data_IF_463126327932
#
_entry.id   IF_463126327932
#
_cell.length_a   1.000
_cell.length_b   1.000
_cell.length_c   1.000
_cell.angle_alpha   90.00
_cell.angle_beta   90.00
_cell.angle_gamma   90.00
#
_symmetry.space_group_name_H-M   'P 1'
#
loop_
_entity.id
_entity.type
_entity.pdbx_description
1 polymer ?
#
# COMPACT_ATOMS: atom_id res chain seq x y z
N UNK A 1 -4.36 80.83 -35.17
CA UNK A 1 -4.05 80.55 -34.02
C UNK A 1 -5.33 79.45 -33.05
N UNK A 2 -6.61 79.92 -32.90
CA UNK A 2 -7.37 79.18 -32.30
C UNK A 2 -7.12 77.26 -32.79
N UNK A 3 -7.59 77.26 -33.96
CA UNK A 3 -7.54 76.11 -35.06
C UNK A 3 -6.11 75.03 -34.41
N UNK A 4 -4.76 75.72 -34.43
CA UNK A 4 -3.72 75.19 -33.90
C UNK A 4 -4.08 74.73 -32.06
N UNK A 5 -4.58 75.69 -31.25
CA UNK A 5 -4.96 75.53 -29.77
C UNK A 5 -6.00 74.14 -30.01
N UNK A 6 -6.92 74.09 -31.15
CA UNK A 6 -7.93 73.03 -30.87
C UNK A 6 -7.32 71.76 -30.78
N UNK A 7 -6.31 71.72 -32.04
CA UNK A 7 -5.43 70.46 -32.46
C UNK A 7 -4.83 70.16 -31.56
N UNK A 8 -4.16 70.94 -30.69
CA UNK A 8 -3.12 70.75 -29.88
C UNK A 8 -3.90 70.01 -28.87
N UNK A 9 -4.98 71.13 -28.40
CA UNK A 9 -5.91 69.86 -27.15
C UNK A 9 -6.41 68.67 -27.93
N UNK A 10 -6.73 68.60 -28.79
CA UNK A 10 -7.12 66.92 -29.25
C UNK A 10 -6.05 65.92 -29.39
N UNK A 11 -4.77 66.57 -29.70
CA UNK A 11 -4.02 65.78 -29.85
C UNK A 11 -3.25 65.43 -28.03
N UNK A 12 -3.49 66.13 -27.45
CA UNK A 12 -3.60 66.11 -25.86
C UNK A 12 -4.31 65.01 -25.44
N UNK A 13 -5.47 64.95 -25.67
CA UNK A 13 -6.49 64.02 -25.59
C UNK A 13 -6.46 62.79 -25.51
N UNK A 14 -6.31 62.87 -26.90
CA UNK A 14 -5.99 61.54 -27.53
C UNK A 14 -4.59 60.90 -27.01
N UNK A 15 -3.46 61.49 -26.78
CA UNK A 15 -2.83 60.94 -25.96
C UNK A 15 -2.59 60.48 -24.46
N UNK A 16 -3.50 61.42 -23.91
CA UNK A 16 -3.52 61.07 -22.23
C UNK A 16 -4.57 60.03 -21.93
N UNK A 17 -5.53 60.06 -23.22
CA UNK A 17 -6.91 59.37 -22.54
C UNK A 17 -6.71 58.13 -23.31
N UNK A 18 -6.71 58.21 -24.72
CA UNK A 18 -6.79 56.99 -25.74
C UNK A 18 -5.74 56.27 -25.44
N UNK A 19 -4.79 56.42 -25.35
CA UNK A 19 -3.34 55.58 -25.58
C UNK A 19 -3.62 54.90 -24.19
N UNK A 20 -3.24 55.28 -23.12
CA UNK A 20 -3.77 54.39 -22.11
C UNK A 20 -4.89 53.51 -21.59
N UNK A 21 -5.74 53.71 -22.35
CA UNK A 21 -7.36 53.36 -22.35
C UNK A 21 -6.65 51.96 -23.54
N UNK A 22 -6.47 51.90 -24.06
CA UNK A 22 -5.89 51.03 -25.46
C UNK A 22 -4.86 50.31 -24.47
N UNK A 23 -3.74 50.62 -24.26
CA UNK A 23 -3.05 49.70 -23.68
C UNK A 23 -3.46 48.74 -22.34
N UNK A 24 -4.36 49.45 -21.40
CA UNK A 24 -5.46 48.53 -20.70
C UNK A 24 -5.99 47.76 -21.36
N UNK A 25 -6.73 47.82 -22.16
CA UNK A 25 -7.84 46.86 -22.97
C UNK A 25 -6.81 45.71 -23.57
N UNK A 26 -5.67 45.47 -23.68
CA UNK A 26 -4.90 44.08 -24.11
C UNK A 26 -4.48 43.01 -22.83
N UNK A 27 -5.29 41.93 -22.96
CA UNK A 27 -5.14 41.26 -21.92
C UNK A 27 -4.18 40.07 -22.82
N UNK A 28 -3.17 39.55 -21.95
CA UNK A 28 -2.97 37.77 -22.14
C UNK A 28 -3.40 37.15 -21.39
N UNK A 29 -3.68 36.02 -21.93
CA UNK A 29 -4.17 34.79 -21.14
C UNK A 29 -3.16 33.45 -21.34
N UNK A 30 -2.65 33.02 -20.67
CA UNK A 30 -1.55 32.03 -21.15
C UNK A 30 -2.15 30.89 -21.37
N UNK A 31 -1.38 28.97 -22.05
CA UNK A 31 -2.01 28.08 -22.10
C UNK A 31 -2.71 27.75 -21.15
N UNK A 32 -2.30 27.48 -20.07
CA UNK A 32 -2.72 27.18 -19.10
C UNK A 32 -3.80 27.66 -17.97
N UNK A 33 -4.35 28.65 -18.23
CA UNK A 33 -5.49 29.46 -17.83
C UNK A 33 -6.43 29.99 -18.73
N UNK A 34 -7.26 30.09 -18.07
CA UNK A 34 -8.72 30.48 -19.33
C UNK A 34 -9.18 32.21 -18.60
N UNK A 35 -9.80 32.85 -19.37
CA UNK A 35 -10.04 34.66 -19.01
C UNK A 35 -11.81 33.92 -19.21
N UNK A 36 -12.46 34.00 -17.86
CA UNK A 36 -13.91 33.81 -17.53
C UNK A 36 -14.29 35.64 -17.98
N UNK A 37 -15.01 36.12 -19.01
CA UNK A 37 -15.27 37.95 -18.93
C UNK A 37 -16.82 37.93 -18.75
N UNK A 38 -16.85 38.69 -17.89
CA UNK A 38 -18.11 39.49 -17.70
C UNK A 38 -18.01 40.83 -18.29
N UNK A 39 -19.69 41.27 -18.77
CA UNK A 39 -19.80 42.42 -19.57
C UNK A 39 -21.05 42.66 -18.39
N UNK A 40 -20.99 44.19 -18.03
CA UNK A 40 -21.98 44.93 -17.30
C UNK A 40 -22.36 43.43 -16.58
N UNK A 41 -21.41 42.80 -15.89
CA UNK A 41 -22.30 42.25 -14.65
C UNK A 41 -22.89 40.34 -15.16
N UNK A 42 -22.78 40.57 -16.35
CA UNK A 42 -23.31 39.09 -17.06
C UNK A 42 -22.02 38.39 -17.78
N UNK A 43 -22.06 36.81 -17.48
CA UNK A 43 -21.36 35.94 -17.91
C UNK A 43 -21.37 35.90 -19.79
N UNK A 44 -20.32 36.18 -19.94
CA UNK A 44 -20.26 36.23 -21.90
C UNK A 44 -19.37 34.72 -21.68
N UNK A 45 -18.43 34.53 -21.52
CA UNK A 45 -18.01 32.36 -21.45
C UNK A 45 -16.75 33.55 -21.44
N UNK A 46 -16.03 31.97 -20.94
CA UNK A 46 -14.90 31.36 -21.09
C UNK A 46 -13.92 32.12 -22.35
N UNK A 47 -12.85 32.19 -22.38
CA UNK A 47 -11.94 32.80 -23.67
C UNK A 47 -11.19 32.00 -23.56
N UNK A 48 -10.25 31.34 -24.41
CA UNK A 48 -9.34 30.74 -24.48
C UNK A 48 -7.40 31.34 -24.14
N UNK A 49 -6.94 30.59 -24.47
CA UNK A 49 -5.22 31.53 -24.15
C UNK A 49 -4.84 32.43 -25.62
N UNK A 50 -4.18 33.28 -25.52
CA UNK A 50 -4.07 34.12 -26.50
C UNK A 50 -4.02 35.78 -25.79
N UNK A 51 -4.04 36.80 -26.67
CA UNK A 51 -4.16 37.78 -26.72
C UNK A 51 -6.20 38.47 -26.75
N UNK A 52 -6.38 38.82 -26.04
CA UNK A 52 -7.75 39.51 -26.14
C UNK A 52 -8.19 40.58 -25.69
N UNK A 53 -9.05 41.92 -26.69
CA UNK A 53 -9.25 42.97 -26.43
C UNK A 53 -10.42 43.07 -25.12
N UNK A 54 -10.05 43.41 -24.05
CA UNK A 54 -11.32 43.56 -23.41
C UNK A 54 -11.47 45.81 -23.33
N UNK A 55 -13.06 45.53 -23.35
CA UNK A 55 -13.05 46.98 -23.05
C UNK A 55 -12.95 47.82 -21.52
N UNK A 56 -12.03 48.33 -21.59
CA UNK A 56 -12.32 48.70 -19.31
C UNK A 56 -13.21 49.91 -19.31
N UNK A 57 -13.89 49.00 -18.33
CA UNK A 57 -15.02 49.90 -17.12
C UNK A 57 -15.93 48.40 -17.68
N UNK A 58 -16.67 48.63 -19.14
CA UNK A 58 -17.72 47.55 -19.54
C UNK A 58 -17.44 45.97 -18.78
N UNK A 59 -15.91 45.45 -19.54
CA UNK A 59 -15.82 43.98 -19.04
C UNK A 59 -14.98 43.75 -17.90
N UNK A 60 -14.76 42.56 -17.50
CA UNK A 60 -14.26 41.83 -16.01
C UNK A 60 -13.68 41.32 -16.28
N UNK A 61 -12.38 40.64 -16.36
CA UNK A 61 -12.06 39.42 -16.67
C UNK A 61 -11.32 38.83 -15.28
N UNK A 62 -11.92 37.39 -14.85
CA UNK A 62 -11.52 36.84 -14.22
C UNK A 62 -10.41 35.14 -14.57
N UNK A 63 -9.32 35.27 -14.52
CA UNK A 63 -8.40 34.35 -14.76
C UNK A 63 -8.63 33.06 -14.25
N UNK A 64 -8.95 32.01 -14.23
CA UNK A 64 -8.64 30.71 -13.61
C UNK A 64 -7.63 29.67 -13.99
N UNK A 65 -6.78 29.18 -13.39
CA UNK A 65 -5.96 28.02 -13.70
C UNK A 65 -6.23 26.75 -13.89
N UNK A 66 -6.16 26.00 -15.39
CA UNK A 66 -6.73 24.86 -15.51
C UNK A 66 -5.83 23.94 -14.74
N UNK A 67 -4.22 23.85 -14.32
CA UNK A 67 -3.76 22.87 -14.24
C UNK A 67 -4.34 22.43 -12.49
N UNK A 68 -3.57 20.67 -12.59
CA UNK A 68 -3.98 19.88 -11.28
C UNK A 68 -3.29 21.31 -9.67
N UNK A 69 -4.23 21.30 -9.01
CA UNK A 69 -3.79 22.01 -7.81
C UNK A 69 -3.72 20.87 -6.71
N UNK A 70 -2.93 20.65 -6.26
CA UNK A 70 -2.86 19.95 -4.94
C UNK A 70 -3.36 20.85 -3.45
N UNK A 71 -4.31 20.13 -2.74
CA UNK A 71 -4.58 20.97 -1.74
C UNK A 71 -4.25 19.64 -0.60
N UNK A 72 -3.84 19.85 0.43
CA UNK A 72 -3.46 19.11 1.83
C UNK A 72 -4.45 19.23 2.69
N UNK A 73 -5.49 18.03 3.38
CA UNK A 73 -6.58 17.98 4.42
C UNK A 73 -5.71 17.88 5.30
N UNK A 74 -6.01 19.03 6.93
CA UNK A 74 -5.04 18.66 7.77
C UNK A 74 -5.71 17.49 8.84
N UNK A 75 -5.00 16.76 9.78
CA UNK A 75 -5.25 16.05 9.84
C UNK A 75 -6.89 16.41 10.98
N UNK A 76 -7.87 15.35 10.91
CA UNK A 76 -8.95 15.26 11.33
C UNK A 76 -9.50 14.00 12.57
N UNK A 77 -9.40 14.52 13.28
CA UNK A 77 -9.67 13.55 14.38
C UNK A 77 -11.25 12.82 14.17
N UNK A 78 -10.99 11.53 14.03
CA UNK A 78 -12.62 10.91 13.31
C UNK A 78 -12.75 9.94 14.39
N UNK A 79 -14.07 9.12 14.76
CA UNK A 79 -14.43 7.70 15.47
C UNK A 79 -14.45 6.48 14.27
N UNK A 80 -14.20 5.92 14.17
CA UNK A 80 -14.26 5.06 13.70
C UNK A 80 -15.65 4.10 13.77
N UNK A 81 -16.54 3.03 12.91
CA UNK A 81 -17.32 2.26 13.42
C UNK A 81 -17.28 1.43 14.65
N UNK A 82 -16.15 0.79 14.61
CA UNK A 82 -15.58 -0.12 15.35
C UNK A 82 -15.06 0.93 16.82
N UNK A 83 -15.60 2.28 16.79
CA UNK A 83 -15.15 3.06 18.38
C UNK A 83 -13.62 3.84 18.24
N UNK A 84 -12.69 3.18 17.43
CA UNK A 84 -11.53 3.88 17.91
C UNK A 84 -11.50 5.47 17.18
N UNK A 85 -10.72 5.66 18.08
CA UNK A 85 -10.45 7.53 17.69
C UNK A 85 -9.59 7.41 16.78
N UNK A 86 -9.00 8.05 16.38
CA UNK A 86 -7.93 8.26 15.14
C UNK A 86 -7.59 9.40 14.57
N UNK A 87 -6.60 10.30 14.46
CA UNK A 87 -5.80 11.11 13.28
C UNK A 87 -5.98 11.03 12.12
N UNK A 88 -6.43 11.55 11.26
CA UNK A 88 -6.54 11.10 9.72
C UNK A 88 -6.40 12.39 9.03
N UNK A 89 -5.19 12.53 8.04
CA UNK A 89 -4.78 13.28 7.14
C UNK A 89 -4.96 12.88 5.73
N UNK A 90 -5.37 13.72 4.82
CA UNK A 90 -5.50 13.13 3.34
C UNK A 90 -4.70 14.43 2.05
N UNK A 91 -4.65 13.93 1.29
CA UNK A 91 -4.52 15.02 0.01
C UNK A 91 -5.39 14.75 -1.50
N UNK A 92 -5.94 15.73 -1.52
CA UNK A 92 -6.85 16.54 -2.86
C UNK A 92 -6.02 16.72 -4.04
N UNK A 93 -5.99 15.73 -4.97
CA UNK A 93 -5.34 16.45 -6.12
C UNK A 93 -7.09 16.85 -7.07
N UNK A 94 -7.15 18.28 -7.34
CA UNK A 94 -7.83 18.33 -7.89
C UNK A 94 -7.92 19.55 -9.50
N UNK A 95 -8.41 19.98 -10.19
CA UNK A 95 -8.59 20.90 -11.57
C UNK A 95 -10.08 21.17 -12.15
N UNK A 96 -9.94 22.49 -12.21
CA UNK A 96 -11.37 23.38 -12.90
C UNK A 96 -11.16 22.87 -14.65
N UNK A 97 -12.81 22.48 -14.63
CA UNK A 97 -12.65 21.89 -16.17
C UNK A 97 -13.80 22.79 -16.50
N UNK A 98 -14.54 23.16 -15.88
CA UNK A 98 -15.33 24.54 -16.83
C UNK A 98 -15.23 25.88 -15.82
N UNK A 99 -14.48 26.76 -16.48
CA UNK A 99 -13.99 27.89 -15.40
C UNK A 99 -15.16 28.59 -15.33
N UNK A 100 -16.24 28.75 -16.44
CA UNK A 100 -17.63 29.49 -16.45
C UNK A 100 -18.30 28.90 -14.68
N UNK A 101 -18.56 27.76 -14.31
CA UNK A 101 -18.97 27.20 -13.58
C UNK A 101 -18.50 27.34 -11.98
N UNK A 102 -16.83 27.39 -12.26
CA UNK A 102 -15.95 27.86 -11.37
C UNK A 102 -16.36 29.15 -10.98
N UNK A 103 -16.70 30.23 -11.16
CA UNK A 103 -16.75 31.82 -10.82
C UNK A 103 -17.90 31.63 -10.56
N UNK A 104 -18.83 31.44 -11.37
CA UNK A 104 -20.16 31.63 -10.78
C UNK A 104 -21.12 30.96 -9.83
N UNK A 105 -20.32 29.39 -9.85
CA UNK A 105 -21.24 28.37 -8.92
C UNK A 105 -21.67 28.59 -7.45
N UNK A 106 -19.96 28.82 -7.53
CA UNK A 106 -19.20 29.04 -6.16
C UNK A 106 -18.32 30.46 -6.14
N UNK A 107 -18.19 30.79 -4.58
CA UNK A 107 -17.45 32.06 -4.41
C UNK A 107 -15.94 32.38 -4.15
N UNK A 108 -15.48 30.64 -3.76
CA UNK A 108 -14.66 30.32 -3.65
C UNK A 108 -14.27 28.77 -3.74
N UNK A 109 -14.29 28.42 -5.10
CA UNK A 109 -14.04 27.17 -5.27
C UNK A 109 -12.79 26.16 -4.37
N UNK A 110 -12.09 27.01 -4.80
CA UNK A 110 -11.21 26.45 -3.93
C UNK A 110 -11.16 25.92 -2.39
N UNK A 111 -11.87 26.78 -2.16
CA UNK A 111 -11.86 26.63 -0.04
C UNK A 111 -13.14 25.69 -0.31
N UNK A 112 -14.45 25.78 -0.65
CA UNK A 112 -15.17 25.16 -0.94
C UNK A 112 -14.86 23.77 -0.34
N UNK A 113 -14.21 23.47 -1.92
CA UNK A 113 -13.53 22.00 -2.38
C UNK A 113 -12.89 21.31 -0.50
N UNK A 114 -12.13 22.75 -0.08
CA UNK A 114 -11.45 22.13 1.35
C UNK A 114 -12.39 21.84 1.86
N UNK A 115 -13.69 22.40 2.62
CA UNK A 115 -14.65 21.80 3.58
C UNK A 115 -15.43 20.70 2.98
N UNK A 116 -15.59 20.31 1.72
CA UNK A 116 -16.43 19.11 1.51
C UNK A 116 -14.97 17.95 1.90
N UNK A 117 -13.86 18.30 1.10
CA UNK A 117 -12.93 17.00 1.55
C UNK A 117 -13.03 17.16 3.13
N UNK A 118 -12.71 18.00 3.86
CA UNK A 118 -12.68 17.85 5.39
C UNK A 118 -14.49 16.79 5.72
N UNK A 119 -14.96 17.38 5.28
CA UNK A 119 -16.74 16.98 5.97
C UNK A 119 -16.37 15.59 5.00
N UNK A 120 -16.85 14.92 4.20
CA UNK A 120 -16.51 13.91 3.25
C UNK A 120 -15.49 12.75 4.03
N UNK A 121 -14.52 13.33 4.15
CA UNK A 121 -12.97 12.21 4.94
C UNK A 121 -13.71 12.13 6.49
N UNK A 122 -14.38 13.01 7.01
CA UNK A 122 -14.96 12.43 8.31
C UNK A 122 -16.07 11.69 7.89
N UNK A 123 -17.20 11.68 7.49
CA UNK A 123 -18.20 10.89 6.93
C UNK A 123 -17.80 9.39 7.00
N UNK A 124 -16.77 9.79 5.73
CA UNK A 124 -16.32 8.13 5.16
C UNK A 124 -15.99 7.12 6.22
N UNK A 125 -14.64 7.83 6.67
CA UNK A 125 -13.60 6.77 8.08
C UNK A 125 -14.76 7.02 9.21
N UNK A 126 -15.91 7.54 9.28
CA UNK A 126 -16.51 7.08 10.54
C UNK A 126 -17.85 5.74 10.06
N UNK A 127 -18.28 5.83 8.99
CA UNK A 127 -18.67 4.62 8.54
C UNK A 127 -18.07 3.27 8.29
N UNK A 128 -16.71 3.81 8.12
CA UNK A 128 -15.40 2.82 8.17
C UNK A 128 -14.94 1.93 9.52
N UNK A 129 -14.45 0.68 9.65
CA UNK A 129 -13.47 -0.23 10.19
C UNK A 129 -12.23 0.38 9.78
N UNK A 130 -11.32 0.09 11.54
CA UNK A 130 -9.99 0.40 10.83
C UNK A 130 -9.00 -0.54 10.35
N UNK A 131 -9.65 -1.42 9.99
CA UNK A 131 -9.31 -2.61 9.81
C UNK A 131 -9.24 -2.76 8.04
N UNK A 132 -10.43 -2.23 7.64
CA UNK A 132 -10.63 -1.62 6.27
C UNK A 132 -9.38 -0.18 5.58
N UNK A 133 -9.65 0.20 6.52
CA UNK A 133 -8.69 1.59 6.56
C UNK A 133 -7.16 1.30 6.54
N UNK A 134 -6.80 0.00 7.16
CA UNK A 134 -5.45 -0.15 7.17
C UNK A 134 -5.12 -1.19 5.37
N UNK A 135 -5.71 -1.94 5.21
CA UNK A 135 -5.55 -3.01 4.61
C UNK A 135 -6.37 -2.66 3.42
N UNK A 136 -7.22 -1.83 3.06
CA UNK A 136 -7.77 -1.60 1.88
C UNK A 136 -8.11 -0.28 1.45
N UNK A 137 -6.73 0.68 1.63
CA UNK A 137 -6.99 2.30 1.12
C UNK A 137 -7.35 2.48 0.00
N UNK A 138 -6.82 1.67 -1.38
CA UNK A 138 -7.82 1.94 -2.41
C UNK A 138 -8.90 2.13 -2.48
N UNK A 139 -9.60 1.23 -1.77
CA UNK A 139 -11.29 1.29 -1.90
C UNK A 139 -12.14 2.63 -1.15
N UNK A 140 -11.18 2.70 -0.05
CA UNK A 140 -11.63 4.06 0.69
C UNK A 140 -11.01 5.70 -0.14
N UNK A 141 -10.14 5.34 -1.09
CA UNK A 141 -9.84 6.52 -1.95
C UNK A 141 -10.75 6.98 -2.83
N UNK A 142 -11.33 5.69 -3.72
CA UNK A 142 -12.07 5.82 -4.54
C UNK A 142 -13.31 6.17 -4.08
N UNK A 143 -13.71 5.93 -2.91
CA UNK A 143 -15.09 6.17 -2.23
C UNK A 143 -15.06 7.44 -1.86
N UNK A 144 -14.30 8.17 -1.77
CA UNK A 144 -13.75 9.57 -1.40
C UNK A 144 -13.87 10.38 -2.40
N UNK A 145 -13.60 10.07 -3.56
CA UNK A 145 -12.81 10.91 -4.70
C UNK A 145 -14.32 10.94 -5.24
N UNK A 146 -15.09 9.80 -5.50
CA UNK A 146 -16.73 9.41 -6.09
C UNK A 146 -17.20 10.72 -5.63
N UNK A 147 -17.53 10.75 -3.73
CA UNK A 147 -17.95 11.59 -3.68
C UNK A 147 -18.17 12.57 -3.44
N UNK A 148 -16.73 13.27 -3.57
CA UNK A 148 -16.10 14.46 -3.58
C UNK A 148 -16.38 15.33 -4.93
N UNK A 149 -16.10 14.26 -6.11
CA UNK A 149 -16.15 14.97 -7.51
C UNK A 149 -17.38 15.27 -7.36
N UNK A 150 -18.58 14.12 -7.47
CA UNK A 150 -20.05 14.68 -7.34
C UNK A 150 -20.26 15.67 -6.69
N UNK A 151 -19.50 16.35 -5.68
CA UNK A 151 -20.04 17.19 -4.67
C UNK A 151 -19.76 18.38 -5.21
N UNK A 152 -17.96 18.53 -6.39
CA UNK A 152 -18.16 19.73 -6.90
C UNK A 152 -17.68 19.93 -7.99
N UNK A 153 -18.94 18.89 -9.14
CA UNK A 153 -18.86 18.72 -10.63
C UNK A 153 -19.87 20.09 -10.38
N UNK A 154 -20.70 20.05 -9.69
CA UNK A 154 -21.85 21.52 -10.27
C UNK A 154 -21.06 23.02 -10.31
N UNK A 155 -19.91 23.14 -9.62
CA UNK A 155 -18.97 24.17 -9.98
C UNK A 155 -18.08 23.51 -10.81
N UNK A 156 -17.78 23.18 -11.18
CA UNK A 156 -16.90 22.57 -13.18
C UNK A 156 -15.43 22.46 -12.69
N UNK A 157 -15.35 21.79 -11.26
CA UNK A 157 -14.28 21.21 -10.22
C UNK A 157 -14.36 19.50 -10.53
N UNK A 158 -13.38 19.38 -11.19
CA UNK A 158 -12.99 17.99 -10.92
C UNK A 158 -12.25 17.33 -10.36
N UNK A 159 -12.08 16.34 -9.55
CA UNK A 159 -11.01 15.61 -8.36
C UNK A 159 -10.75 14.81 -8.91
N UNK A 160 -9.41 14.71 -9.35
CA UNK A 160 -8.41 13.32 -9.92
C UNK A 160 -7.99 12.50 -9.07
N UNK A 161 -8.18 12.85 -7.80
CA UNK A 161 -7.32 11.89 -6.54
C UNK A 161 -7.48 12.21 -5.63
N UNK A 162 -7.48 11.66 -4.45
CA UNK A 162 -7.77 11.94 -2.89
C UNK A 162 -7.11 10.63 -2.69
N UNK A 163 -6.30 10.70 -1.42
CA UNK A 163 -5.42 10.02 -0.78
C UNK A 163 -5.35 9.98 0.59
N UNK A 164 -5.75 9.26 1.19
CA UNK A 164 -5.49 8.99 2.67
C UNK A 164 -3.88 8.83 3.18
N UNK A 165 -3.51 10.36 3.90
CA UNK A 165 -1.61 10.25 3.71
C UNK A 165 -1.57 9.35 4.82
N UNK A 166 -1.95 9.89 6.29
CA UNK A 166 -1.92 9.40 7.47
C UNK A 166 -2.52 9.37 8.29
N UNK A 167 -2.39 8.42 8.81
CA UNK A 167 -3.09 7.49 10.10
C UNK A 167 -2.71 7.46 11.28
N UNK A 168 -3.02 8.49 12.22
CA UNK A 168 -2.31 8.45 13.82
C UNK A 168 -3.55 8.00 14.52
N UNK A 169 -3.00 6.43 15.57
CA UNK A 169 -3.78 6.08 16.40
C UNK A 169 -3.51 6.16 17.98
N UNK A 170 -3.78 6.25 18.85
CA UNK A 170 -3.88 6.76 19.77
C UNK A 170 -2.65 5.65 20.53
N UNK A 171 -1.77 5.69 21.22
CA UNK A 171 -0.23 4.88 21.96
C UNK A 171 -0.92 3.65 22.20
N UNK A 172 -2.44 3.71 22.89
CA UNK A 172 -2.23 2.34 23.79
C UNK A 172 -2.88 1.51 22.19
N UNK A 173 -3.38 1.46 21.23
CA UNK A 173 -3.89 0.98 20.14
C UNK A 173 -2.90 0.74 19.62
N UNK A 174 -1.88 1.41 19.14
CA UNK A 174 -0.33 1.26 18.59
C UNK A 174 -0.09 0.11 19.22
N UNK A 175 0.28 -0.15 20.71
CA UNK A 175 1.04 -1.26 21.68
C UNK A 175 0.04 -2.27 21.70
N UNK A 176 -1.30 -2.29 21.27
CA UNK A 176 -1.99 -3.25 21.26
C UNK A 176 -2.02 -4.03 20.26
N UNK A 177 -1.79 -3.36 18.59
CA UNK A 177 -1.85 -3.78 17.45
C UNK A 177 -0.09 -4.31 17.09
N UNK A 178 0.42 -3.90 17.89
CA UNK A 178 2.08 -4.41 17.94
C UNK A 178 2.20 -5.77 18.30
N UNK A 179 1.69 -5.86 19.49
CA UNK A 179 0.86 -7.32 20.37
C UNK A 179 0.50 -8.00 19.48
N UNK A 180 -0.80 -7.96 18.93
CA UNK A 180 -1.66 -8.72 17.94
C UNK A 180 -0.67 -8.93 16.81
N UNK A 181 0.30 -8.54 15.93
CA UNK A 181 0.64 -8.61 14.75
C UNK A 181 2.22 -9.75 14.91
N UNK A 182 2.91 -8.85 16.38
CA UNK A 182 3.97 -10.13 17.02
C UNK A 182 3.63 -11.36 17.03
N UNK A 183 2.21 -11.58 18.04
CA UNK A 183 1.90 -12.69 18.12
C UNK A 183 1.49 -13.88 16.76
N UNK A 184 0.80 -12.71 15.33
CA UNK A 184 0.31 -13.42 14.65
C UNK A 184 1.45 -14.07 13.85
N UNK A 185 2.35 -12.73 13.71
CA UNK A 185 3.91 -13.57 12.73
C UNK A 185 4.72 -14.82 13.88
N UNK A 186 4.65 -14.60 14.70
CA UNK A 186 4.88 -16.01 15.91
C UNK A 186 4.14 -17.47 15.74
N UNK A 187 2.91 -17.19 15.43
CA UNK A 187 1.92 -18.19 15.20
C UNK A 187 2.29 -18.71 13.76
N UNK A 188 2.37 -17.50 12.78
CA UNK A 188 2.88 -18.25 11.28
C UNK A 188 3.96 -18.75 11.05
N UNK A 189 5.02 -17.90 11.84
CA UNK A 189 6.47 -18.56 11.94
C UNK A 189 6.42 -20.28 12.28
N UNK A 190 5.95 -20.24 13.59
CA UNK A 190 5.71 -22.01 14.23
C UNK A 190 4.98 -22.77 13.14
N UNK A 191 3.99 -22.70 12.69
CA UNK A 191 3.28 -23.10 11.41
C UNK A 191 4.11 -23.12 9.82
N UNK A 192 4.78 -22.30 9.57
CA UNK A 192 5.90 -22.70 8.82
C UNK A 192 6.83 -23.55 9.20
N UNK A 193 7.38 -23.51 10.55
CA UNK A 193 8.64 -24.34 10.67
C UNK A 193 8.02 -25.36 10.92
N UNK A 194 6.90 -25.86 11.49
CA UNK A 194 6.42 -26.83 11.51
C UNK A 194 6.10 -27.64 10.14
N UNK A 195 5.96 -27.19 9.57
CA UNK A 195 5.73 -27.57 8.04
C UNK A 195 6.35 -27.97 7.47
N UNK A 196 7.85 -27.25 7.37
CA UNK A 196 9.11 -27.27 6.72
C UNK A 196 9.57 -28.36 7.46
N UNK A 197 9.95 -28.72 9.17
CA UNK A 197 10.03 -29.99 9.27
C UNK A 197 9.33 -30.90 9.27
N UNK A 198 8.09 -31.29 8.58
CA UNK A 198 7.29 -32.06 8.25
C UNK A 198 7.55 -32.74 6.77
N UNK A 199 8.23 -31.82 5.91
CA UNK A 199 8.32 -31.67 4.29
C UNK A 199 9.56 -32.23 4.98
N UNK A 200 10.30 -31.71 5.41
CA UNK A 200 12.45 -32.36 5.63
C UNK A 200 12.08 -33.76 6.03
N UNK A 201 11.09 -34.09 7.06
CA UNK A 201 11.52 -35.45 7.60
C UNK A 201 10.77 -36.80 6.77
N UNK A 202 9.45 -36.30 5.55
CA UNK A 202 9.38 -36.96 4.92
C UNK A 202 10.04 -36.92 3.94
N UNK A 203 10.80 -36.07 3.37
CA UNK A 203 11.90 -35.96 2.22
C UNK A 203 13.64 -36.82 2.76
N UNK A 204 13.36 -36.86 3.89
CA UNK A 204 14.54 -37.76 4.58
C UNK A 204 13.66 -39.40 5.14
N UNK A 205 12.74 -39.26 4.97
CA UNK A 205 12.03 -40.57 5.09
C UNK A 205 12.41 -41.43 3.38
N UNK A 206 11.77 -40.48 2.09
CA UNK A 206 11.86 -41.39 1.26
C UNK A 206 13.23 -41.27 0.61
N UNK A 207 14.34 -40.50 1.02
CA UNK A 207 15.65 -41.22 0.63
C UNK A 207 16.19 -41.76 1.54
N UNK A 208 15.71 -42.24 2.81
CA UNK A 208 15.95 -43.32 3.59
C UNK A 208 15.31 -44.72 2.52
N UNK A 209 14.57 -44.98 2.56
CA UNK A 209 13.43 -45.90 1.88
C UNK A 209 14.77 -45.98 0.47
N UNK A 210 14.98 -45.15 -0.04
CA UNK A 210 15.42 -45.43 -1.10
C UNK A 210 17.44 -46.26 -1.02
N UNK A 211 18.06 -45.32 -0.06
CA UNK A 211 18.89 -45.87 0.06
C UNK A 211 19.34 -47.13 1.07
N UNK A 212 18.00 -47.53 1.41
CA UNK A 212 17.82 -49.15 2.41
C UNK A 212 16.85 -50.17 1.37
N UNK A 213 16.67 -49.64 -0.12
CA UNK A 213 16.71 -50.86 -0.81
C UNK A 213 18.03 -51.32 -1.48
N UNK A 214 19.24 -50.83 -1.27
CA UNK A 214 20.30 -51.06 -1.90
C UNK A 214 21.16 -51.72 -0.61
N UNK A 215 21.62 -52.41 -0.05
CA UNK A 215 22.42 -52.91 1.15
C UNK A 215 24.05 -51.83 0.76
N UNK A 216 24.57 -51.85 -0.20
CA UNK A 216 25.69 -50.98 -0.41
C UNK A 216 25.44 -49.87 -0.82
N UNK A 217 24.71 -48.90 -1.00
CA UNK A 217 24.83 -47.78 -0.81
C UNK A 217 24.33 -47.01 0.60
N UNK A 218 24.54 -47.95 1.28
CA UNK A 218 24.63 -47.47 3.34
C UNK A 218 25.97 -47.43 3.36
N UNK A 219 26.65 -48.54 2.89
CA UNK A 219 28.30 -48.18 3.67
C UNK A 219 29.00 -47.38 2.31
N UNK A 220 28.77 -46.90 1.37
CA UNK A 220 29.14 -46.13 0.28
C UNK A 220 28.78 -44.30 0.96
N UNK A 221 27.66 -44.37 1.47
CA UNK A 221 26.76 -42.92 2.52
C UNK A 221 27.87 -43.05 3.52
N UNK A 222 28.36 -43.59 4.54
CA UNK A 222 29.34 -43.77 5.52
C UNK A 222 30.51 -43.49 4.94
N UNK A 223 31.28 -44.02 4.13
CA UNK A 223 32.27 -43.79 3.46
C UNK A 223 32.02 -42.03 2.95
N UNK A 224 31.23 -41.80 2.56
CA UNK A 224 31.33 -40.08 2.01
C UNK A 224 30.93 -39.15 3.32
N UNK A 225 30.12 -39.47 4.36
CA UNK A 225 30.17 -38.93 5.68
C UNK A 225 31.20 -38.75 6.41
N UNK A 226 32.43 -40.05 6.44
CA UNK A 226 33.43 -40.06 7.02
C UNK A 226 34.43 -38.84 6.21
N UNK A 227 34.65 -39.31 5.28
CA UNK A 227 35.71 -38.02 4.26
C UNK A 227 34.80 -36.66 4.24
N UNK A 228 33.42 -36.51 4.88
CA UNK A 228 33.09 -34.97 4.91
C UNK A 228 33.85 -34.68 6.03
N UNK A 229 33.55 -35.38 6.85
CA UNK A 229 34.32 -35.30 8.64
C UNK A 229 35.55 -34.72 8.67
N UNK A 230 36.41 -35.47 7.56
CA UNK A 230 38.00 -35.83 8.02
C UNK A 230 38.27 -34.68 7.16
N UNK A 231 37.45 -33.91 6.45
CA UNK A 231 37.91 -32.61 5.27
C UNK A 231 38.10 -31.35 6.15
N UNK A 232 36.84 -31.01 7.09
CA UNK A 232 37.15 -30.35 8.76
C UNK A 232 37.96 -30.71 9.72
N UNK A 233 39.07 -29.60 9.45
CA UNK A 233 40.04 -29.55 10.40
C UNK A 233 39.89 -29.54 12.00
N UNK A 234 39.18 -30.50 12.08
CA UNK A 234 38.44 -30.71 13.54
C UNK A 234 39.46 -31.76 14.42
N UNK A 235 40.55 -31.64 15.34
CA UNK A 235 41.45 -32.87 15.69
C UNK A 235 40.86 -33.74 16.96
N UNK A 236 40.10 -33.82 16.91
CA UNK A 236 38.84 -34.94 17.71
C UNK A 236 37.72 -35.41 16.89
N UNK A 237 37.80 -36.56 16.54
CA UNK A 237 37.17 -37.66 15.47
C UNK A 237 36.43 -38.25 16.47
N UNK A 238 34.86 -38.06 16.65
CA UNK A 238 33.81 -38.90 17.54
C UNK A 238 33.36 -40.24 16.61
N UNK A 239 33.94 -41.45 16.46
CA UNK A 239 33.65 -42.34 15.31
C UNK A 239 32.54 -43.11 16.48
N UNK A 240 30.92 -42.81 15.67
CA UNK A 240 30.07 -43.37 16.38
C UNK A 240 30.06 -45.03 14.94
N UNK A 241 30.61 -45.99 16.01
CA UNK A 241 30.51 -47.48 15.28
C UNK A 241 29.38 -48.06 15.42
N UNK A 242 28.42 -48.18 14.33
CA UNK A 242 27.33 -48.97 14.36
C UNK A 242 27.60 -50.14 15.05
N UNK A 243 26.75 -50.41 15.82
CA UNK A 243 27.41 -51.72 16.80
C UNK A 243 26.73 -53.28 16.19
N UNK A 244 25.86 -52.92 15.26
CA UNK A 244 25.28 -53.98 14.14
C UNK A 244 26.52 -54.49 13.73
N UNK A 245 27.18 -54.00 12.80
CA UNK A 245 28.65 -53.94 12.09
C UNK A 245 29.73 -54.89 13.54
N UNK A 246 29.84 -54.76 14.41
CA UNK A 246 30.78 -55.45 15.64
C UNK A 246 29.67 -56.68 16.08
N UNK A 247 28.35 -56.88 15.83
CA UNK A 247 27.76 -58.35 16.00
C UNK A 247 27.73 -58.71 14.99
N UNK A 248 28.20 -58.83 13.72
CA UNK A 248 28.43 -59.43 12.49
C UNK A 248 29.81 -59.95 12.62
N UNK A 249 30.99 -59.26 12.84
CA UNK A 249 32.20 -59.91 13.22
C UNK A 249 32.40 -60.64 14.26
N UNK A 250 31.50 -60.50 15.11
CA UNK A 250 31.46 -61.37 16.88
C UNK A 250 30.54 -62.45 16.33
N UNK A 251 29.56 -62.54 15.91
CA UNK A 251 28.46 -63.38 15.59
C UNK A 251 29.09 -64.62 14.82
N UNK A 252 30.24 -64.68 13.27
CA UNK A 252 31.01 -65.29 12.79
C UNK A 252 32.11 -65.78 14.09
N UNK A 253 32.19 -65.68 14.76
CA UNK A 253 33.12 -65.96 15.84
C UNK A 253 32.58 -67.26 16.91
N UNK A 254 31.39 -66.68 17.49
CA UNK A 254 30.54 -66.89 18.02
C UNK A 254 30.04 -68.20 17.73
N UNK A 255 29.50 -68.60 16.42
CA UNK A 255 28.66 -69.45 15.70
C UNK A 255 29.50 -70.72 15.58
N UNK A 256 31.29 -70.70 16.71
CA UNK A 256 31.70 -71.93 16.29
C UNK A 256 31.53 -73.28 17.07
N UNK A 257 30.90 -72.84 18.62
CA UNK A 257 31.39 -73.40 19.74
C UNK A 257 30.29 -73.82 20.42
N UNK A 258 28.65 -73.91 19.82
CA UNK A 258 27.62 -74.32 20.17
C UNK A 258 27.04 -75.44 19.58
N UNK A 259 27.90 -76.87 19.65
CA UNK A 259 27.64 -78.05 19.03
C UNK A 259 27.49 -79.26 20.10
N UNK A 260 26.93 -78.67 20.90
CA UNK A 260 26.83 -80.12 22.34
C UNK A 260 25.59 -78.86 23.48
N UNK A 261 24.28 -79.63 23.02
CA UNK A 261 23.08 -79.57 23.95
C UNK A 261 22.81 -80.91 24.30
N UNK A 262 22.80 -80.94 25.54
CA UNK A 262 22.36 -82.17 25.95
C UNK A 262 20.63 -82.12 25.93
N UNK A 263 20.01 -83.38 26.20
CA UNK A 263 18.40 -83.47 25.99
C UNK A 263 17.93 -83.31 27.43
N UNK A 264 17.46 -81.63 27.43
CA UNK A 264 16.16 -81.75 28.87
C UNK A 264 15.06 -82.53 28.59
N UNK A 265 15.06 -83.17 29.67
CA UNK A 265 13.65 -84.28 30.28
C UNK A 265 12.44 -83.63 30.22
N UNK A 266 11.09 -83.99 29.14
CA UNK A 266 9.82 -83.53 28.68
C UNK A 266 8.95 -83.42 30.54
N UNK A 267 8.41 -82.65 30.81
CA UNK A 267 7.65 -82.27 32.11
C UNK A 267 6.50 -83.11 31.96
N UNK A 268 5.36 -83.60 32.75
CA UNK A 268 4.07 -84.57 32.75
C UNK A 268 2.84 -83.53 32.18
N UNK A 269 2.48 -83.84 31.41
CA UNK A 269 0.92 -83.47 31.30
C UNK A 269 -0.30 -83.64 32.75
N UNK A 270 -0.46 -82.31 32.82
CA UNK A 270 -1.29 -81.73 34.04
C UNK A 270 -2.89 -82.28 33.43
N UNK A 271 -3.40 -82.94 33.40
CA UNK A 271 -5.59 -83.08 33.14
C UNK A 271 -6.06 -82.14 33.06
N UNK A 272 -6.90 -82.36 31.89
CA UNK A 272 -8.06 -81.37 31.61
C UNK A 272 -8.92 -80.76 33.46
N UNK A 273 -9.63 -80.17 33.21
CA UNK A 273 -10.62 -79.92 33.84
C UNK A 273 -12.16 -80.13 33.44
N UNK A 274 -13.01 -81.13 33.74
CA UNK A 274 -14.55 -81.41 33.50
C UNK A 274 -15.44 -80.31 33.89
N UNK A 275 -16.60 -80.05 32.93
CA UNK A 275 -17.78 -79.60 33.31
C UNK A 275 -17.99 -78.26 33.05
#
# INVERSE_FOLDING_TARGET
MQSLINLGILFAVVVFVVLPLLGSSVRVVQEYERGVIFRLGRLVGPRGPGLFLILPFVDRMVKIDLRVVTMEVPPQEVITRDNVTMRVSAVLYFRVVDPGLAVTGVADYVRASFQIAQTTLRSVLGESELDELLANRDRINAKLQEIIDTQTEPWGVKVSTVEVKDVELPESMQRAMARQAEAEREKRAKIIHAGGEFEAAQTLADAARVIGSEPQTLQLRYLQTLTEIAAERNSTIIFPVPIDLIAAFLGGALASTNSHRPSEPTPPREPAPTA
#
